data_IF_239034945118
#
_entry.id   IF_239034945118
#
_cell.length_a   1.000
_cell.length_b   1.000
_cell.length_c   1.000
_cell.angle_alpha   90.00
_cell.angle_beta   90.00
_cell.angle_gamma   90.00
#
_symmetry.space_group_name_H-M   'P 1'
#
loop_
_entity.id
_entity.type
_entity.pdbx_description
1 polymer ?
#
# COMPACT_ATOMS: atom_id res chain seq x y z
N UNK A 1 33.97 16.80 28.95
CA UNK A 1 34.75 15.36 27.93
C UNK A 1 33.66 14.45 28.72
N UNK A 2 32.68 13.63 27.84
CA UNK A 2 31.55 12.51 28.14
C UNK A 2 32.63 11.50 28.71
N UNK A 3 31.78 11.25 30.25
CA UNK A 3 32.43 10.15 31.37
C UNK A 3 32.39 8.89 30.59
N UNK A 4 33.04 8.15 30.84
CA UNK A 4 33.50 6.39 30.67
C UNK A 4 32.04 5.96 31.27
N UNK A 5 31.39 5.73 32.24
CA UNK A 5 30.38 5.53 32.09
C UNK A 5 28.87 5.88 31.54
N UNK A 6 29.43 7.17 31.18
CA UNK A 6 27.76 7.76 30.49
C UNK A 6 28.26 7.73 28.76
N UNK A 7 29.30 7.31 28.41
CA UNK A 7 29.69 6.02 26.89
C UNK A 7 29.36 5.14 26.72
N UNK A 8 29.20 4.45 27.96
CA UNK A 8 28.65 3.13 27.97
C UNK A 8 27.13 3.17 27.72
N UNK A 9 26.48 4.25 28.56
CA UNK A 9 24.96 4.14 28.48
C UNK A 9 24.55 4.71 27.44
N UNK A 10 25.45 5.33 26.42
CA UNK A 10 24.91 5.45 24.77
C UNK A 10 25.47 4.42 24.60
N UNK A 11 25.81 3.76 24.30
CA UNK A 11 26.51 2.35 23.75
C UNK A 11 25.50 1.31 23.68
N UNK A 12 25.16 1.58 25.32
CA UNK A 12 24.05 0.29 25.39
C UNK A 12 22.69 0.70 24.78
N UNK A 13 22.50 1.93 24.98
CA UNK A 13 21.17 2.72 24.43
C UNK A 13 20.88 2.64 23.01
N UNK A 14 22.43 2.80 21.85
CA UNK A 14 21.92 2.41 20.40
C UNK A 14 22.32 1.12 20.56
N UNK A 15 22.55 0.22 20.53
CA UNK A 15 22.84 -1.06 21.23
C UNK A 15 21.41 -1.68 20.54
N UNK A 16 20.12 -1.40 21.83
CA UNK A 16 19.23 -1.48 22.18
C UNK A 16 18.04 -0.93 21.19
N UNK A 17 18.29 0.36 20.30
CA UNK A 17 17.69 1.05 19.35
C UNK A 17 17.68 0.22 17.91
N UNK A 18 19.13 -0.40 17.68
CA UNK A 18 19.96 -1.22 16.55
C UNK A 18 18.59 -2.52 16.43
N UNK A 19 18.77 -3.16 18.03
CA UNK A 19 18.10 -4.61 18.24
C UNK A 19 16.77 -4.46 17.82
N UNK A 20 16.01 -3.56 18.49
CA UNK A 20 14.54 -3.16 18.03
C UNK A 20 14.25 -2.84 17.10
N UNK A 21 15.03 -1.99 15.60
CA UNK A 21 14.45 -1.74 14.77
C UNK A 21 15.57 -2.97 13.97
N UNK A 22 15.83 -3.95 13.91
CA UNK A 22 16.14 -5.39 13.60
C UNK A 22 14.80 -5.89 13.74
N UNK A 23 14.35 -5.95 14.92
CA UNK A 23 13.36 -6.79 15.10
C UNK A 23 11.62 -5.76 14.72
N UNK A 24 11.81 -5.05 14.36
CA UNK A 24 10.85 -3.79 13.59
C UNK A 24 11.13 -4.41 12.19
N UNK A 25 11.65 -4.23 11.24
CA UNK A 25 12.37 -4.60 10.02
C UNK A 25 12.15 -6.19 9.81
N UNK A 26 11.80 -6.80 10.98
CA UNK A 26 11.40 -8.39 10.43
C UNK A 26 9.99 -8.34 9.95
N UNK A 27 9.06 -7.47 11.21
CA UNK A 27 8.05 -7.64 10.80
C UNK A 27 7.35 -6.61 9.74
N UNK A 28 7.89 -5.83 9.16
CA UNK A 28 7.92 -4.96 7.78
C UNK A 28 6.91 -5.51 7.08
N UNK A 29 6.82 -6.15 6.31
CA UNK A 29 5.90 -7.23 5.56
C UNK A 29 4.45 -7.31 6.03
N UNK A 30 4.23 -7.05 7.44
CA UNK A 30 2.97 -6.65 7.88
C UNK A 30 2.35 -5.63 7.69
N UNK A 31 3.06 -4.52 7.97
CA UNK A 31 2.66 -3.10 7.98
C UNK A 31 3.02 -2.30 6.78
N UNK A 32 3.79 -2.71 5.79
CA UNK A 32 4.65 -2.28 4.67
C UNK A 32 2.79 -1.74 3.56
N UNK A 33 2.01 -2.70 3.78
CA UNK A 33 0.79 -1.84 2.72
C UNK A 33 0.05 -0.90 3.46
N UNK A 34 0.00 -0.96 4.82
CA UNK A 34 -0.58 0.38 5.55
C UNK A 34 0.19 1.59 5.58
N UNK A 35 1.43 1.41 5.60
CA UNK A 35 2.41 2.77 5.91
C UNK A 35 3.06 3.33 4.72
N UNK A 36 3.18 2.00 3.23
CA UNK A 36 3.77 2.66 2.14
C UNK A 36 3.00 4.01 1.65
N UNK A 37 1.62 4.14 1.61
CA UNK A 37 1.18 5.51 1.13
C UNK A 37 1.68 6.93 1.93
N UNK A 38 1.79 6.62 3.40
CA UNK A 38 2.18 7.56 4.18
C UNK A 38 4.21 7.96 3.65
N UNK A 39 4.60 6.65 3.92
CA UNK A 39 5.74 6.67 3.42
C UNK A 39 6.86 7.25 2.75
N UNK A 40 5.43 7.29 1.67
CA UNK A 40 5.93 7.85 -0.18
C UNK A 40 5.49 8.89 0.16
N UNK A 41 4.40 9.90 0.58
CA UNK A 41 4.05 10.98 0.61
C UNK A 41 5.26 11.80 1.19
N UNK A 42 5.54 11.18 2.33
CA UNK A 42 6.93 12.16 3.22
C UNK A 42 7.71 12.38 3.06
N UNK A 43 8.28 11.02 1.79
CA UNK A 43 9.62 10.80 1.10
C UNK A 43 9.64 12.33 -0.18
N UNK A 44 8.40 12.05 -0.64
CA UNK A 44 7.95 12.81 -1.48
C UNK A 44 8.16 14.63 -1.22
N UNK A 45 7.47 14.55 -0.16
CA UNK A 45 8.08 15.99 0.72
C UNK A 45 8.92 16.64 1.20
N UNK A 46 10.02 15.09 1.38
CA UNK A 46 11.42 15.39 2.45
C UNK A 46 12.23 15.86 1.01
N UNK A 47 12.19 15.18 0.19
CA UNK A 47 12.75 14.88 -1.60
C UNK A 47 12.69 16.10 -2.64
N UNK A 48 11.33 16.76 -2.57
CA UNK A 48 11.14 17.80 -3.61
C UNK A 48 12.14 18.93 -3.03
N UNK A 49 12.58 19.74 -3.95
CA UNK A 49 12.92 21.23 -3.85
C UNK A 49 11.54 21.50 -3.63
N UNK A 50 11.80 22.76 -2.95
CA UNK A 50 10.18 23.73 -2.68
C UNK A 50 10.65 24.39 -3.93
N UNK A 51 9.20 24.54 -4.48
CA UNK A 51 8.96 24.68 -6.37
C UNK A 51 9.32 27.11 -5.86
N UNK A 52 10.06 27.10 -7.25
CA UNK A 52 10.56 28.41 -7.20
C UNK A 52 9.69 29.74 -6.72
N UNK A 53 9.85 30.45 -5.95
CA UNK A 53 9.38 31.40 -5.59
C UNK A 53 8.60 32.05 -6.90
N UNK A 54 7.35 32.24 -7.22
CA UNK A 54 6.62 32.65 -8.74
C UNK A 54 5.74 31.61 -9.44
N UNK A 55 5.70 30.78 -9.32
CA UNK A 55 5.04 30.09 -9.74
C UNK A 55 3.54 29.66 -8.84
N UNK A 56 2.69 30.26 -9.59
CA UNK A 56 1.49 30.31 -8.64
C UNK A 56 0.83 28.89 -8.36
N UNK A 57 0.82 28.04 -7.32
CA UNK A 57 0.56 27.23 -6.97
C UNK A 57 -1.35 26.97 -7.65
N UNK A 58 -1.35 26.11 -8.59
CA UNK A 58 -2.66 25.79 -9.07
C UNK A 58 -3.07 25.56 -8.17
N UNK A 59 -4.48 26.31 -8.03
CA UNK A 59 -5.65 25.27 -6.84
C UNK A 59 -5.09 24.04 -6.52
N UNK A 60 -4.97 23.18 -5.92
CA UNK A 60 -5.29 21.96 -5.89
C UNK A 60 -6.64 21.29 -5.99
N UNK A 61 -7.48 21.79 -6.90
CA UNK A 61 -8.33 21.10 -7.18
C UNK A 61 -8.28 19.81 -6.79
N UNK A 62 -8.92 19.42 -5.46
CA UNK A 62 -9.17 18.01 -5.18
C UNK A 62 -9.51 16.98 -6.19
N UNK A 63 -8.84 16.97 -7.09
CA UNK A 63 -9.05 16.04 -7.98
C UNK A 63 -8.23 14.72 -7.18
N UNK A 64 -9.25 13.55 -6.01
CA UNK A 64 -8.70 12.70 -5.33
C UNK A 64 -7.43 12.14 -6.41
N UNK A 65 -6.43 11.71 -5.78
CA UNK A 65 -5.30 10.84 -6.61
C UNK A 65 -5.87 10.64 -7.67
N UNK A 66 -6.11 10.48 -8.84
CA UNK A 66 -6.13 9.58 -10.31
C UNK A 66 -4.77 8.60 -10.11
N UNK A 67 -5.18 7.65 -8.52
CA UNK A 67 -4.75 6.78 -9.60
C UNK A 67 -4.61 6.14 -10.92
N UNK A 68 -4.08 6.19 -11.30
CA UNK A 68 -3.78 5.12 -12.12
C UNK A 68 -4.20 4.10 -12.30
N UNK A 69 -5.57 3.99 -12.91
CA UNK A 69 -6.63 3.03 -12.16
C UNK A 69 -6.78 2.79 -13.40
N UNK A 70 -5.84 1.80 -14.03
CA UNK A 70 -6.37 0.42 -14.83
C UNK A 70 -7.92 0.44 -14.34
N UNK A 71 -8.86 0.59 -15.15
CA UNK A 71 -10.43 1.16 -15.56
C UNK A 71 -11.02 -0.57 -14.30
N UNK A 72 -11.35 0.26 -13.34
CA UNK A 72 -12.28 -0.84 -11.96
C UNK A 72 -12.27 -2.21 -12.96
N UNK A 73 -11.44 -3.03 -12.05
CA UNK A 73 -11.24 -4.80 -12.48
C UNK A 73 -12.72 -4.77 -12.56
N UNK A 74 -13.45 -5.24 -13.47
CA UNK A 74 -14.62 -5.94 -13.80
C UNK A 74 -15.00 -7.00 -12.43
N UNK A 75 -16.09 -6.53 -11.43
CA UNK A 75 -16.24 -7.46 -10.25
C UNK A 75 -16.01 -8.82 -11.03
N UNK A 76 -15.17 -10.00 -10.19
CA UNK A 76 -15.28 -11.31 -10.90
C UNK A 76 -16.05 -11.80 -11.13
N UNK A 77 -16.63 -12.30 -12.17
CA UNK A 77 -18.24 -13.12 -12.27
C UNK A 77 -17.73 -14.19 -12.24
N UNK A 78 -18.81 -15.20 -11.34
CA UNK A 78 -19.02 -16.46 -10.93
C UNK A 78 -20.04 -16.93 -12.50
N UNK A 79 -18.98 -18.09 -12.79
CA UNK A 79 -20.13 -18.50 -14.10
C UNK A 79 -20.60 -19.47 -13.71
N UNK A 80 -21.50 -20.57 -13.79
CA UNK A 80 -21.78 -21.62 -13.40
C UNK A 80 -22.63 -22.60 -14.55
N UNK A 81 -21.38 -23.33 -15.18
CA UNK A 81 -21.89 -24.29 -16.58
C UNK A 81 -21.20 -25.94 -16.01
N UNK A 82 -23.41 -26.43 -15.79
CA UNK A 82 -23.17 -27.98 -15.84
C UNK A 82 -22.03 -27.86 -13.75
N UNK A 83 -21.65 -28.82 -13.81
CA UNK A 83 -20.29 -29.16 -12.76
C UNK A 83 -19.49 -28.44 -13.08
N UNK A 84 -19.23 -27.07 -13.77
CA UNK A 84 -17.88 -26.49 -13.82
C UNK A 84 -18.38 -25.18 -13.46
N UNK A 85 -17.29 -24.77 -12.36
CA UNK A 85 -17.43 -23.07 -12.02
C UNK A 85 -15.92 -22.26 -12.37
N UNK A 86 -16.37 -21.31 -13.79
CA UNK A 86 -15.50 -20.09 -13.80
C UNK A 86 -15.49 -19.13 -13.44
N UNK A 87 -14.36 -18.39 -12.84
CA UNK A 87 -14.14 -17.23 -12.59
C UNK A 87 -13.61 -16.26 -13.52
N UNK A 88 -14.59 -15.30 -14.27
CA UNK A 88 -14.17 -14.64 -14.92
C UNK A 88 -14.51 -13.24 -14.96
N UNK A 89 -13.36 -12.36 -15.53
CA UNK A 89 -13.94 -10.53 -15.94
C UNK A 89 -14.14 -10.50 -16.82
N UNK A 90 -14.90 -11.55 -18.22
CA UNK A 90 -15.29 -11.22 -19.02
C UNK A 90 -17.02 -11.90 -19.43
N UNK A 91 -17.51 -11.71 -20.12
CA UNK A 91 -18.77 -12.28 -20.02
C UNK A 91 -19.02 -13.91 -19.79
N UNK A 92 -19.68 -14.32 -19.32
CA UNK A 92 -20.31 -15.66 -19.18
C UNK A 92 -20.39 -16.18 -20.47
N UNK A 93 -19.61 -17.36 -20.82
CA UNK A 93 -20.06 -18.24 -22.10
C UNK A 93 -21.55 -18.84 -21.99
N UNK A 94 -22.10 -18.53 -23.54
CA UNK A 94 -23.66 -18.97 -23.63
C UNK A 94 -24.04 -20.29 -22.61
N UNK A 95 -25.31 -19.97 -22.51
CA UNK A 95 -25.38 -21.62 -21.23
C UNK A 95 -24.92 -22.23 -20.15
N UNK A 96 -24.10 -20.80 -19.54
CA UNK A 96 -24.19 -20.88 -18.23
C UNK A 96 -24.67 -19.58 -17.74
N UNK A 97 -24.88 -19.66 -16.14
CA UNK A 97 -25.73 -19.43 -15.47
C UNK A 97 -24.48 -18.43 -14.25
N UNK A 98 -24.81 -16.94 -14.58
CA UNK A 98 -24.05 -15.81 -13.78
C UNK A 98 -24.67 -16.22 -12.43
N UNK A 99 -23.71 -16.24 -11.75
CA UNK A 99 -24.03 -15.91 -9.76
C UNK A 99 -23.08 -15.22 -9.22
N UNK A 100 -23.88 -14.04 -8.94
CA UNK A 100 -23.48 -12.31 -8.12
C UNK A 100 -22.93 -13.33 -7.06
N UNK A 101 -21.22 -12.80 -6.76
CA UNK A 101 -20.29 -13.07 -5.75
C UNK A 101 -20.87 -12.25 -4.69
N UNK A 102 -20.31 -12.62 -3.32
CA UNK A 102 -20.89 -12.23 -1.66
C UNK A 102 -20.03 -10.94 -1.62
N UNK A 103 -20.48 -9.83 -1.58
CA UNK A 103 -19.58 -8.75 -1.93
C UNK A 103 -18.06 -8.59 -0.28
N UNK A 104 -18.69 -9.20 0.54
CA UNK A 104 -17.58 -9.78 1.47
C UNK A 104 -16.35 -10.43 1.12
N UNK A 105 -16.32 -11.14 -0.03
CA UNK A 105 -15.33 -11.88 -0.64
C UNK A 105 -13.99 -10.86 -0.66
N UNK A 106 -12.85 -10.38 -0.48
CA UNK A 106 -11.54 -10.02 -0.01
C UNK A 106 -10.84 -10.58 -1.82
N UNK A 107 -10.99 -10.49 -3.24
CA UNK A 107 -10.30 -10.92 -3.90
C UNK A 107 -8.59 -10.24 -3.73
N UNK A 108 -7.43 -10.62 -3.42
CA UNK A 108 -6.25 -10.29 -3.77
C UNK A 108 -6.25 -10.19 -5.25
N UNK A 109 -5.89 -9.02 -5.77
CA UNK A 109 -5.04 -9.19 -7.18
C UNK A 109 -3.94 -10.03 -7.37
N UNK A 110 -3.58 -10.91 -8.40
CA UNK A 110 -2.24 -11.88 -8.66
C UNK A 110 -1.41 -10.95 -9.51
#
# INVERSE_FOLDING_TARGET
MRSRTERTLWTALAVVLVLAAAAAWWTAERWTPLAGPWARQTWLAITRPSPPPGHPRAPASAQAPQAGASAPAALPRKCVQGNRTVYTDQPCPPGSKEQGMDPALSVLPQ
#
